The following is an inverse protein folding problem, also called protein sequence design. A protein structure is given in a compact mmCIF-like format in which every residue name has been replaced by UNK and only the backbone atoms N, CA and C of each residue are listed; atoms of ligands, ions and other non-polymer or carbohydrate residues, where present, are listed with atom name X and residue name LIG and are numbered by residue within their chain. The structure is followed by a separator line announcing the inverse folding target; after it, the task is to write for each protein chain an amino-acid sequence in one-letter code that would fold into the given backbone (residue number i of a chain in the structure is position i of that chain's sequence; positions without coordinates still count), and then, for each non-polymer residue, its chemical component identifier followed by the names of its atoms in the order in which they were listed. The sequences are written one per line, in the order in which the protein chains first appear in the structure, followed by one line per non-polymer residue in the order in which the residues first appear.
data_IF_759399108066
#
_entry.id   IF_759399108066
#
_cell.length_a   1.000
_cell.length_b   1.000
_cell.length_c   1.000
_cell.angle_alpha   90.00
_cell.angle_beta   90.00
_cell.angle_gamma   90.00
#
_symmetry.space_group_name_H-M   'P 1'
#
loop_
_entity.id
_entity.type
_entity.pdbx_description
1 polymer ?
#
# COMPACT_ATOMS: atom_id res chain seq x y z
N UNK A 1 12.37 5.67 -16.01
CA UNK A 1 12.65 3.75 -15.79
C UNK A 1 11.22 4.33 -14.41
N UNK A 2 10.86 2.74 -14.82
CA UNK A 2 9.69 2.18 -13.98
C UNK A 2 10.24 2.85 -12.64
N UNK A 3 9.48 3.57 -11.88
CA UNK A 3 9.73 4.29 -10.06
C UNK A 3 9.16 2.07 -9.33
N UNK A 4 10.10 2.43 -9.14
CA UNK A 4 9.93 0.79 -7.56
C UNK A 4 8.98 1.31 -6.95
N UNK A 5 7.43 0.95 -7.09
CA UNK A 5 6.42 0.70 -5.33
C UNK A 5 7.39 0.73 -4.66
N UNK A 6 7.73 1.32 -3.39
CA UNK A 6 8.33 1.04 -2.28
C UNK A 6 7.16 1.05 -1.38
N UNK A 7 6.44 -0.26 -0.82
CA UNK A 7 5.22 -0.40 0.06
C UNK A 7 5.87 -1.18 1.42
N UNK A 8 5.63 -0.23 2.33
CA UNK A 8 5.89 -1.44 4.02
C UNK A 8 4.78 -1.21 4.73
N UNK A 9 4.53 -2.18 5.42
CA UNK A 9 3.52 -3.18 6.13
C UNK A 9 4.26 -2.85 7.25
N UNK A 10 3.55 -2.42 8.30
CA UNK A 10 3.69 -2.06 9.70
C UNK A 10 2.35 -2.00 10.94
N UNK A 11 3.34 -2.75 12.13
CA UNK A 11 1.87 -2.90 12.98
C UNK A 11 2.16 -2.54 14.41
N UNK A 12 1.25 -1.12 14.68
CA UNK A 12 1.35 -0.82 15.65
C UNK A 12 0.51 -1.22 16.88
N UNK A 13 0.75 -0.41 18.21
CA UNK A 13 0.27 -0.66 19.87
C UNK A 13 -0.60 0.78 19.86
N UNK A 14 -1.48 1.03 19.54
CA UNK A 14 -1.86 2.26 20.00
C UNK A 14 -1.96 2.15 21.67
N UNK A 15 -2.67 1.25 21.82
CA UNK A 15 -3.56 0.18 23.18
C UNK A 15 -2.73 -0.84 23.31
N UNK A 16 -2.08 -0.74 24.85
CA UNK A 16 -2.23 -2.23 24.73
C UNK A 16 -2.87 -3.10 24.40
N UNK A 17 -2.60 -4.52 23.65
CA UNK A 17 -3.15 -5.41 23.58
C UNK A 17 -3.96 -5.18 22.33
N UNK A 18 -4.05 -3.95 21.68
CA UNK A 18 -4.79 -3.93 20.44
C UNK A 18 -3.88 -3.48 19.62
N UNK A 19 -3.89 -4.32 17.96
CA UNK A 19 -2.78 -4.40 17.15
C UNK A 19 -3.19 -3.53 15.92
N UNK A 20 -2.47 -2.79 14.86
CA UNK A 20 -3.25 -2.50 14.06
C UNK A 20 -1.99 -2.21 12.86
N UNK A 21 -2.88 -2.89 11.69
CA UNK A 21 -1.80 -2.74 10.86
C UNK A 21 -1.68 -1.62 9.73
N UNK A 22 -1.02 -1.04 9.41
CA UNK A 22 -0.61 0.07 8.83
C UNK A 22 0.31 0.06 6.99
N UNK A 23 -0.19 -0.01 6.18
CA UNK A 23 0.18 0.73 4.71
C UNK A 23 0.92 1.43 4.69
N UNK A 24 2.28 1.79 4.17
CA UNK A 24 2.63 3.03 3.55
C UNK A 24 3.31 3.26 2.42
N UNK A 25 3.50 4.27 1.50
CA UNK A 25 4.29 4.12 0.41
C UNK A 25 5.22 5.22 0.10
N UNK A 26 6.32 4.75 -0.32
CA UNK A 26 7.21 6.56 -0.11
C UNK A 26 6.12 7.51 -1.28
N UNK A 27 6.00 8.33 -1.64
CA UNK A 27 5.51 9.48 -1.84
C UNK A 27 6.89 10.07 -2.83
N UNK A 28 6.22 11.21 -3.23
CA UNK A 28 7.27 12.06 -4.47
C UNK A 28 8.61 12.11 -4.09
N UNK A 29 8.97 12.38 -2.46
CA UNK A 29 10.13 12.84 -1.77
C UNK A 29 10.08 11.24 -0.83
N UNK A 30 11.69 11.06 -1.29
CA UNK A 30 11.93 9.56 -0.29
C UNK A 30 11.91 9.66 1.70
N UNK A 31 11.33 10.81 1.51
CA UNK A 31 12.01 11.46 3.32
C UNK A 31 9.90 11.26 3.13
N UNK A 32 8.90 11.07 2.13
CA UNK A 32 7.47 11.14 2.39
C UNK A 32 7.39 9.74 2.57
N UNK A 33 6.39 9.57 3.59
CA UNK A 33 5.28 8.34 3.40
C UNK A 33 4.15 8.35 3.85
N UNK A 34 3.26 8.19 2.33
CA UNK A 34 1.99 8.24 2.07
C UNK A 34 1.25 6.86 2.75
N UNK A 35 0.32 7.03 3.46
CA UNK A 35 -0.47 5.58 4.04
C UNK A 35 -1.60 5.77 3.12
N UNK A 36 -1.44 4.20 2.87
CA UNK A 36 -2.33 3.86 1.65
C UNK A 36 -3.87 2.98 2.34
N UNK A 37 -3.58 2.30 3.11
CA UNK A 37 -4.62 1.44 3.88
C UNK A 37 -4.13 1.15 5.36
N UNK A 38 -4.84 1.44 6.29
CA UNK A 38 -4.86 0.55 7.84
C UNK A 38 -6.09 -0.41 8.19
N UNK A 39 -5.35 -0.86 8.91
CA UNK A 39 -6.53 -1.86 9.72
C UNK A 39 -8.00 -0.79 10.33
N UNK A 40 -9.23 -1.11 9.93
CA UNK A 40 -10.54 -0.18 10.78
C UNK A 40 -10.35 -0.74 12.13
N UNK A 41 -10.41 -1.94 12.36
CA UNK A 41 -10.10 -2.21 13.89
C UNK A 41 -9.15 -2.76 14.36
N UNK A 42 -8.87 -3.10 15.67
CA UNK A 42 -7.78 -2.89 16.53
C UNK A 42 -7.62 -4.58 16.41
N UNK A 43 -6.85 -5.94 16.50
CA UNK A 43 -6.93 -6.70 16.36
C UNK A 43 -6.09 -7.47 18.06
N UNK A 44 -6.71 -8.36 18.37
CA UNK A 44 -6.14 -8.69 19.72
C UNK A 44 -4.24 -9.50 19.84
N UNK A 45 -3.82 -9.95 18.31
CA UNK A 45 -3.11 -10.50 18.39
C UNK A 45 -2.01 -9.97 17.43
N UNK A 46 -0.70 -9.39 17.61
CA UNK A 46 0.34 -8.87 16.71
C UNK A 46 0.19 -9.58 15.56
N UNK A 47 0.43 -10.97 15.51
CA UNK A 47 0.53 -11.95 14.53
C UNK A 47 -0.31 -12.09 13.27
N UNK A 48 -1.63 -11.72 13.98
CA UNK A 48 -2.94 -11.81 13.37
C UNK A 48 -3.15 -10.03 12.79
N UNK A 49 -2.62 -8.80 13.08
CA UNK A 49 -2.85 -7.97 12.76
C UNK A 49 -1.38 -7.83 11.20
N UNK A 50 -0.64 -8.31 11.61
CA UNK A 50 0.56 -8.76 10.64
C UNK A 50 0.34 -9.48 9.48
N UNK A 51 -0.31 -10.34 9.59
CA UNK A 51 -0.89 -11.37 8.49
C UNK A 51 -2.27 -10.83 7.42
N UNK A 52 -3.14 -9.78 8.21
CA UNK A 52 -4.30 -9.16 8.28
C UNK A 52 -3.24 -7.73 6.63
N UNK A 53 -2.06 -7.58 7.42
CA UNK A 53 -1.55 -6.21 6.50
C UNK A 53 -0.65 -6.93 5.60
N UNK A 54 -0.03 -8.22 5.58
CA UNK A 54 0.03 -8.70 4.16
C UNK A 54 -0.68 -9.00 3.13
N UNK A 55 -1.90 -9.88 4.24
CA UNK A 55 -2.97 -9.73 2.73
C UNK A 55 -3.47 -8.53 1.82
N UNK A 56 -3.12 -7.73 2.72
CA UNK A 56 -3.68 -6.01 2.00
C UNK A 56 -2.79 -6.17 1.26
N UNK A 57 -1.79 -5.68 1.53
CA UNK A 57 -0.57 -5.13 0.61
C UNK A 57 -0.39 -6.47 -0.43
N UNK A 58 -0.43 -8.08 -0.68
CA UNK A 58 -0.51 -8.78 -1.79
C UNK A 58 -1.79 -8.32 -2.45
N UNK A 59 -3.35 -7.98 -2.12
CA UNK A 59 -4.31 -8.04 -3.10
C UNK A 59 -4.30 -6.58 -3.33
N UNK A 60 -2.90 -5.84 -3.44
CA UNK A 60 -2.23 -4.55 -4.69
C UNK A 60 -2.13 -4.89 -5.34
N UNK A 61 -1.50 -6.18 -5.51
CA UNK A 61 -1.05 -6.81 -6.71
C UNK A 61 -1.82 -7.69 -7.54
N UNK A 62 -2.16 -6.75 -8.95
CA UNK A 62 -2.94 -7.75 -10.00
C UNK A 62 -2.32 -8.87 -10.16
N UNK A 63 -1.22 -9.35 -10.55
CA UNK A 63 -0.36 -10.21 -10.61
C UNK A 63 0.58 -10.86 -9.35
N UNK A 64 0.38 -11.44 -8.31
CA UNK A 64 1.79 -11.84 -7.18
C UNK A 64 3.05 -12.00 -7.89
N UNK A 65 2.85 -12.67 -9.16
CA UNK A 65 4.64 -12.99 -9.59
C UNK A 65 5.23 -11.60 -9.82
N UNK A 66 4.66 -10.83 -10.20
CA UNK A 66 5.40 -9.24 -10.05
C UNK A 66 4.96 -8.30 -9.46
N UNK A 67 4.09 -8.44 -8.16
CA UNK A 67 4.17 -7.46 -7.25
C UNK A 67 2.76 -6.19 -7.68
N UNK A 68 2.85 -5.13 -7.16
CA UNK A 68 1.73 -4.37 -6.83
C UNK A 68 2.77 -3.22 -7.81
N UNK A 69 2.35 -3.33 -9.06
CA UNK A 69 2.85 -2.27 -10.19
C UNK A 69 2.51 -0.92 -9.59
N UNK A 70 3.53 0.24 -10.49
CA UNK A 70 3.27 1.51 -10.30
C UNK A 70 2.08 1.56 -11.06
N UNK A 71 0.54 2.13 -10.66
CA UNK A 71 -0.69 2.37 -11.15
C UNK A 71 -0.03 3.02 -12.58
N UNK A 72 0.16 2.60 -13.74
CA UNK A 72 0.23 2.50 -15.08
C UNK A 72 0.01 3.78 -15.28
N UNK A 73 0.18 5.20 -15.06
CA UNK A 73 -0.20 6.51 -15.63
C UNK A 73 -1.68 6.29 -16.52
N UNK A 74 -2.72 6.45 -16.46
CA UNK A 74 -3.71 6.10 -16.97
C UNK A 74 -2.77 7.50 -17.97
N UNK A 75 -2.57 7.40 -19.47
CA UNK A 75 -1.91 8.40 -20.11
C UNK A 75 -3.21 8.46 -20.89
N UNK A 76 -3.93 9.76 -20.00
CA UNK A 76 -4.82 10.37 -21.06
C UNK A 76 -4.86 10.40 -22.60
N UNK A 77 -5.40 9.72 -23.16
CA UNK A 77 -5.37 9.87 -24.44
C UNK A 77 -5.99 11.42 -24.48
N UNK A 78 -4.83 12.32 -24.55
CA UNK A 78 -4.83 13.62 -24.56
C UNK A 78 -5.34 13.81 -26.40
N UNK A 79 -6.66 13.36 -26.98
CA UNK A 79 -7.30 14.38 -27.48
C UNK A 79 -6.57 14.19 -29.21
N UNK A 80 -6.61 13.60 -29.65
CA UNK A 80 -6.83 13.16 -31.48
C UNK A 80 -8.04 13.73 -32.05
N UNK A 81 -8.52 14.68 -31.49
CA UNK A 81 -9.99 14.89 -31.84
C UNK A 81 -9.66 16.32 -32.01
N UNK A 82 -9.32 16.84 -32.77
CA UNK A 82 -10.32 17.71 -33.72
C UNK A 82 -9.27 18.72 -34.76
N UNK A 83 -9.75 18.19 -36.03
CA UNK A 83 -9.06 19.19 -37.50
C UNK A 83 -7.73 19.89 -37.85
#
# INVERSE_FOLDING_TARGET
MSHIRRISVHVDEPDPGHFYWVLMEEGDDASQWVELQSAEEGFDMWLDALQAGMWALEKLAEDERVGPAPLATMKTPAQWAFH
#
